data_IF_791654928311
#
_entry.id   IF_791654928311
#
_cell.length_a   1.000
_cell.length_b   1.000
_cell.length_c   1.000
_cell.angle_alpha   90.00
_cell.angle_beta   90.00
_cell.angle_gamma   90.00
#
_symmetry.space_group_name_H-M   'P 1'
#
loop_
_entity.id
_entity.type
_entity.pdbx_description
1 polymer ?
#
# COMPACT_ATOMS: atom_id res chain seq x y z
N UNK A 1 23.09 -17.34 5.12
CA UNK A 1 22.62 -18.26 5.66
C UNK A 1 21.48 -18.27 4.24
N UNK A 2 20.95 -19.29 3.16
CA UNK A 2 20.86 -18.90 1.70
C UNK A 2 19.10 -18.72 1.37
N UNK A 3 18.53 -17.98 1.02
CA UNK A 3 17.01 -17.51 1.63
C UNK A 3 16.24 -17.95 0.40
N UNK A 4 16.60 -19.19 -0.51
CA UNK A 4 15.63 -19.70 -1.64
C UNK A 4 16.17 -20.66 -2.24
N UNK A 5 15.88 -21.98 -2.34
CA UNK A 5 15.80 -23.51 -2.21
C UNK A 5 16.46 -23.47 -3.81
N UNK A 6 15.22 -23.29 -4.82
CA UNK A 6 15.09 -22.87 -6.00
C UNK A 6 15.10 -21.94 -6.44
N UNK A 7 15.65 -21.79 -7.50
CA UNK A 7 16.48 -20.50 -8.24
C UNK A 7 15.05 -19.83 -9.15
N UNK A 8 13.63 -20.38 -8.81
CA UNK A 8 12.59 -20.18 -9.82
C UNK A 8 11.82 -20.28 -8.68
N UNK A 9 10.80 -18.81 -9.01
CA UNK A 9 9.88 -18.26 -8.23
C UNK A 9 8.64 -18.97 -8.57
N UNK A 10 8.38 -19.98 -7.82
CA UNK A 10 6.76 -21.00 -7.69
C UNK A 10 5.54 -20.07 -7.95
N UNK A 11 4.81 -20.10 -8.92
CA UNK A 11 3.43 -19.21 -9.67
C UNK A 11 2.16 -19.56 -9.25
N UNK A 12 2.13 -20.99 -8.49
CA UNK A 12 1.23 -22.13 -8.77
C UNK A 12 0.19 -21.30 -7.96
N UNK A 13 0.12 -21.14 -6.82
CA UNK A 13 -0.37 -20.24 -6.18
C UNK A 13 -1.46 -18.91 -6.77
N UNK A 14 -0.03 -18.20 -7.84
CA UNK A 14 -0.64 -16.83 -7.82
C UNK A 14 -1.67 -17.04 -9.60
N UNK A 15 -1.23 -18.50 -9.90
CA UNK A 15 -2.32 -18.93 -11.09
C UNK A 15 -3.33 -19.18 -10.47
N UNK A 16 -3.20 -19.73 -9.50
CA UNK A 16 -4.28 -21.03 -8.71
C UNK A 16 -5.55 -20.01 -7.89
N UNK A 17 -5.18 -18.84 -7.26
CA UNK A 17 -5.76 -18.08 -6.73
C UNK A 17 -6.92 -17.20 -7.53
N UNK A 18 -6.74 -17.12 -8.73
CA UNK A 18 -7.34 -16.33 -9.94
C UNK A 18 -8.99 -16.85 -10.43
N UNK A 19 -9.58 -15.96 -10.43
CA UNK A 19 -11.21 -16.29 -10.83
C UNK A 19 -11.09 -17.71 -12.24
N UNK A 20 -10.37 -17.56 -13.37
CA UNK A 20 -10.32 -18.68 -13.94
C UNK A 20 -9.74 -19.90 -13.19
N UNK A 21 -9.06 -20.01 -12.35
CA UNK A 21 -8.82 -21.68 -11.83
C UNK A 21 -9.59 -21.89 -10.86
N UNK A 22 -10.42 -20.75 -10.10
CA UNK A 22 -11.14 -20.99 -8.82
C UNK A 22 -12.62 -21.51 -9.39
N UNK A 23 -12.40 -20.87 -10.33
CA UNK A 23 -14.16 -21.40 -11.43
C UNK A 23 -14.31 -23.04 -11.20
N UNK A 24 -13.14 -23.61 -11.24
CA UNK A 24 -13.12 -25.56 -11.29
C UNK A 24 -13.94 -25.95 -10.03
N UNK A 25 -13.83 -24.90 -8.67
CA UNK A 25 -14.42 -25.09 -7.68
C UNK A 25 -15.77 -24.60 -7.22
N UNK A 26 -16.40 -23.20 -7.55
CA UNK A 26 -16.93 -22.39 -7.22
C UNK A 26 -17.89 -21.59 -8.71
N UNK A 27 -19.19 -21.41 -8.32
CA UNK A 27 -20.13 -20.85 -9.43
C UNK A 27 -19.11 -19.28 -9.77
N UNK A 28 -19.26 -19.12 -11.21
CA UNK A 28 -18.45 -18.20 -11.79
C UNK A 28 -18.91 -16.71 -10.99
N UNK A 29 -19.39 -16.12 -10.52
CA UNK A 29 -19.69 -14.94 -9.57
C UNK A 29 -19.12 -14.99 -8.62
N UNK A 30 -19.39 -16.18 -7.70
CA UNK A 30 -18.60 -16.27 -6.40
C UNK A 30 -16.77 -16.21 -7.08
N UNK A 31 -16.54 -16.79 -7.56
CA UNK A 31 -15.27 -17.22 -7.81
C UNK A 31 -14.44 -15.49 -8.55
N UNK A 32 -15.44 -15.08 -9.55
CA UNK A 32 -15.15 -13.71 -9.59
C UNK A 32 -15.12 -12.56 -8.30
N UNK A 33 -15.42 -12.64 -7.56
CA UNK A 33 -16.13 -12.08 -6.01
C UNK A 33 -14.41 -12.01 -5.05
N UNK A 34 -13.99 -12.97 -5.24
CA UNK A 34 -12.62 -13.56 -4.74
C UNK A 34 -11.72 -12.82 -4.95
N UNK A 35 -11.66 -11.54 -4.84
CA UNK A 35 -10.81 -10.34 -5.32
C UNK A 35 -9.09 -10.27 -3.99
N UNK A 36 -8.15 -11.22 -4.46
CA UNK A 36 -7.16 -11.72 -3.98
C UNK A 36 -6.01 -11.07 -4.20
N UNK A 37 -5.64 -9.95 -3.78
CA UNK A 37 -4.61 -9.38 -3.78
C UNK A 37 -2.90 -10.06 -3.42
N UNK A 38 -2.17 -10.45 -4.06
CA UNK A 38 -0.62 -10.97 -3.89
C UNK A 38 0.29 -9.70 -3.12
N UNK A 39 0.42 -9.56 -2.37
CA UNK A 39 1.23 -8.28 -2.15
C UNK A 39 2.54 -9.21 -1.39
N UNK A 40 3.44 -9.03 -2.49
CA UNK A 40 4.85 -9.87 -2.78
C UNK A 40 5.88 -9.31 -1.17
N UNK A 41 5.44 -7.57 -0.95
CA UNK A 41 6.55 -8.02 0.01
C UNK A 41 5.36 -6.90 0.83
N UNK A 42 5.59 -6.38 2.38
CA UNK A 42 5.82 -5.07 3.14
C UNK A 42 6.88 -5.20 3.58
N UNK A 43 7.48 -4.14 2.86
CA UNK A 43 8.91 -4.01 3.75
C UNK A 43 9.09 -2.43 4.70
N UNK A 44 8.88 -3.23 5.81
CA UNK A 44 9.50 -2.63 6.68
C UNK A 44 10.77 -2.36 7.62
N UNK A 45 11.50 -1.83 7.42
CA UNK A 45 13.05 -1.67 7.25
C UNK A 45 13.61 -0.98 8.92
N UNK A 46 12.45 -1.08 9.38
CA UNK A 46 13.18 -0.26 10.77
C UNK A 46 13.71 -1.37 12.05
N UNK A 47 14.56 -1.43 12.92
CA UNK A 47 14.24 -2.19 14.04
C UNK A 47 13.92 -2.07 15.33
N UNK A 48 12.62 -1.46 15.09
CA UNK A 48 12.05 -1.23 16.54
C UNK A 48 10.32 -1.19 15.98
N UNK A 49 10.05 -2.50 16.00
CA UNK A 49 8.16 -2.30 15.64
C UNK A 49 7.46 -2.56 17.15
N UNK A 50 7.63 -3.22 18.13
CA UNK A 50 6.76 -3.37 19.11
C UNK A 50 5.85 -2.01 19.43
N UNK A 51 5.92 -0.85 18.91
CA UNK A 51 5.19 0.35 19.26
C UNK A 51 4.55 0.92 17.97
N UNK A 52 4.94 0.60 16.70
CA UNK A 52 4.67 1.44 15.69
C UNK A 52 3.29 1.01 15.05
N UNK A 53 2.73 1.94 14.60
CA UNK A 53 1.58 2.07 14.23
C UNK A 53 1.63 2.19 12.61
N UNK A 54 0.79 1.38 11.78
CA UNK A 54 0.73 1.92 10.56
C UNK A 54 0.09 3.00 10.02
N UNK A 55 1.20 3.51 8.78
CA UNK A 55 0.73 5.30 8.50
C UNK A 55 -0.09 4.99 7.29
N UNK A 56 0.12 4.38 6.60
CA UNK A 56 -1.08 4.23 5.34
C UNK A 56 -0.82 3.27 4.64
N UNK A 57 -1.61 2.76 3.76
CA UNK A 57 -1.68 1.68 2.52
C UNK A 57 -1.23 2.61 1.12
N UNK A 58 -0.35 1.99 0.51
CA UNK A 58 0.37 3.49 -0.42
C UNK A 58 0.20 2.59 -1.61
N UNK A 59 -0.25 2.54 -2.86
CA UNK A 59 -0.50 2.01 -4.08
C UNK A 59 1.11 2.87 -4.78
N UNK A 60 2.05 2.79 -4.97
CA UNK A 60 2.96 3.43 -5.88
C UNK A 60 3.25 2.46 -6.83
N UNK A 61 3.79 3.68 -7.88
CA UNK A 61 4.08 3.33 -9.09
C UNK A 61 4.99 4.66 -9.67
N UNK A 62 5.99 4.24 -11.12
CA UNK A 62 6.37 5.16 -11.83
C UNK A 62 5.32 5.89 -12.66
N UNK A 63 5.21 7.07 -12.52
CA UNK A 63 4.01 8.10 -13.52
C UNK A 63 4.71 7.76 -14.82
N UNK A 64 3.48 7.73 -15.72
CA UNK A 64 3.49 7.03 -17.22
C UNK A 64 2.19 7.65 -17.35
N UNK A 65 1.48 8.56 -16.84
CA UNK A 65 0.10 8.65 -17.89
C UNK A 65 -0.85 7.32 -16.95
N UNK A 66 -0.98 7.02 -16.24
CA UNK A 66 -2.10 5.51 -16.34
C UNK A 66 -2.61 5.98 -15.34
N UNK A 67 -3.73 5.31 -14.88
CA UNK A 67 -4.38 5.12 -14.03
C UNK A 67 -3.77 3.50 -13.29
N UNK A 68 -3.85 3.21 -11.58
CA UNK A 68 -4.17 2.26 -11.60
C UNK A 68 -5.07 1.59 -10.51
N UNK A 69 -5.27 0.06 -10.84
CA UNK A 69 -6.30 -0.30 -10.15
C UNK A 69 -6.33 -0.54 -8.94
N UNK A 70 -7.04 0.26 -7.88
CA UNK A 70 -6.44 0.87 -6.62
C UNK A 70 -7.58 -0.30 -6.05
N UNK A 71 -8.65 -1.19 -6.37
CA UNK A 71 -9.66 -1.16 -5.63
C UNK A 71 -9.70 -2.16 -4.73
N UNK A 72 -9.00 -3.14 -4.58
CA UNK A 72 -8.65 -3.66 -3.54
C UNK A 72 -7.54 -3.11 -2.14
N UNK A 73 -6.47 -2.41 -3.00
CA UNK A 73 -6.11 -1.48 -1.73
C UNK A 73 -7.23 -0.49 -0.89
N UNK A 74 -7.79 0.06 -1.59
CA UNK A 74 -9.19 0.50 -1.22
C UNK A 74 -10.13 -0.16 -0.05
N UNK A 75 -10.55 -1.63 -0.45
CA UNK A 75 -11.00 -2.26 0.21
C UNK A 75 -10.76 -2.56 1.71
N UNK A 76 -9.18 -2.81 1.56
CA UNK A 76 -7.92 -3.07 2.42
C UNK A 76 -8.16 -2.32 3.54
N UNK A 77 -7.85 -0.87 3.21
CA UNK A 77 -7.95 0.52 3.62
C UNK A 77 -9.35 0.80 4.42
N UNK A 78 -10.50 0.45 3.80
CA UNK A 78 -11.61 0.83 4.96
C UNK A 78 -11.99 -0.35 5.85
N UNK A 79 -11.33 -1.89 5.26
CA UNK A 79 -11.65 -2.89 6.54
C UNK A 79 -10.92 -2.48 8.05
N UNK A 80 -9.49 -1.99 7.74
CA UNK A 80 -8.58 -1.71 8.62
C UNK A 80 -8.54 -0.37 9.12
N UNK A 81 -9.68 0.47 8.59
CA UNK A 81 -9.85 1.70 8.95
C UNK A 81 -8.45 2.46 8.78
N UNK A 82 -7.66 2.29 7.82
CA UNK A 82 -6.31 2.97 7.94
C UNK A 82 -6.36 4.09 6.39
N UNK A 83 -5.72 5.24 6.21
CA UNK A 83 -5.39 5.37 5.57
C UNK A 83 -5.20 5.25 4.26
N UNK A 84 -5.50 5.25 2.93
CA UNK A 84 -4.96 4.87 0.98
C UNK A 84 -5.10 5.89 0.35
N UNK A 85 -3.95 5.24 -0.74
CA UNK A 85 -3.38 6.44 -1.27
C UNK A 85 -2.67 5.74 -2.74
N UNK A 86 -3.01 6.41 -4.09
CA UNK A 86 -2.27 6.17 -4.85
C UNK A 86 -0.90 7.13 -4.94
N UNK A 87 0.87 6.78 -5.46
CA UNK A 87 1.56 7.79 -5.10
C UNK A 87 2.00 7.68 -6.55
N UNK A 88 2.02 8.14 -7.27
CA UNK A 88 2.66 7.82 -8.69
C UNK A 88 4.07 9.25 -8.85
N UNK A 89 5.46 8.56 -9.16
CA UNK A 89 6.51 9.23 -9.05
C UNK A 89 7.36 9.44 -10.46
N UNK A 90 7.51 11.08 -10.23
CA UNK A 90 8.65 11.17 -11.68
C UNK A 90 9.94 11.16 -10.80
N UNK A 91 10.51 10.93 -12.27
CA UNK A 91 12.19 10.48 -11.38
C UNK A 91 12.85 11.85 -11.95
N UNK A 92 14.01 12.12 -11.34
CA UNK A 92 15.13 13.36 -11.28
C UNK A 92 16.13 12.86 -12.09
N UNK A 93 16.32 14.12 -12.64
CA UNK A 93 17.23 13.83 -13.37
C UNK A 93 18.69 13.36 -12.84
N UNK A 94 19.08 14.01 -11.34
CA UNK A 94 19.78 14.34 -10.36
C UNK A 94 19.98 12.30 -9.78
N UNK A 95 20.91 11.94 -8.87
CA UNK A 95 20.86 10.18 -8.13
C UNK A 95 20.28 11.28 -7.08
N UNK A 96 20.10 9.81 -6.35
CA UNK A 96 19.02 10.11 -4.96
C UNK A 96 20.45 9.82 -4.03
N UNK A 97 20.64 11.16 -3.09
CA UNK A 97 21.99 11.64 -2.28
C UNK A 97 22.34 10.34 -1.34
N UNK A 98 21.45 9.21 -1.05
CA UNK A 98 21.75 8.41 -0.16
C UNK A 98 21.71 7.00 -0.23
N UNK A 99 21.69 7.09 -2.07
CA UNK A 99 21.78 5.64 -2.94
C UNK A 99 22.29 6.30 -4.31
N UNK A 100 23.26 6.14 -4.71
CA UNK A 100 23.51 7.02 -5.93
C UNK A 100 23.67 6.41 -7.26
N UNK A 101 23.06 5.16 -7.11
CA UNK A 101 23.16 4.04 -8.43
C UNK A 101 21.61 4.35 -8.55
N UNK A 102 20.63 5.06 -7.63
CA UNK A 102 18.98 5.04 -8.40
C UNK A 102 18.84 6.67 -8.14
N UNK A 103 18.13 6.78 -9.28
CA UNK A 103 18.02 8.46 -9.81
C UNK A 103 16.69 8.76 -8.60
N UNK A 104 17.06 9.90 -8.52
CA UNK A 104 15.86 10.72 -7.56
C UNK A 104 14.55 10.50 -7.90
N UNK A 105 13.75 11.11 -6.81
CA UNK A 105 12.24 11.62 -6.99
C UNK A 105 11.99 13.02 -7.17
N UNK A 106 11.50 13.72 -8.53
CA UNK A 106 11.20 15.07 -8.46
C UNK A 106 9.81 15.85 -8.44
N UNK A 107 8.76 14.71 -8.15
CA UNK A 107 7.71 15.04 -8.41
C UNK A 107 6.84 13.69 -8.05
N UNK A 108 5.64 14.06 -6.93
CA UNK A 108 5.05 12.61 -6.93
C UNK A 108 3.09 13.70 -7.15
N UNK A 109 2.61 12.56 -8.53
CA UNK A 109 1.41 12.78 -8.51
C UNK A 109 0.32 11.40 -7.35
N UNK A 110 -0.32 12.05 -6.51
CA UNK A 110 -0.44 11.73 -5.21
C UNK A 110 -2.42 11.82 -5.20
N UNK A 111 -3.14 10.40 -5.53
CA UNK A 111 -4.86 10.58 -5.01
C UNK A 111 -4.95 9.91 -3.84
N UNK A 112 -5.64 10.70 -2.62
CA UNK A 112 -6.44 10.00 -1.65
C UNK A 112 -7.55 8.98 -2.08
N UNK A 113 -7.41 7.94 -1.94
CA UNK A 113 -8.31 7.08 -2.25
C UNK A 113 -9.44 6.59 -0.64
N UNK A 114 -8.35 6.45 0.54
CA UNK A 114 -9.07 6.78 2.19
C UNK A 114 -8.49 7.05 2.72
N UNK A 115 -9.28 7.87 3.46
CA UNK A 115 -10.68 8.37 3.80
C UNK A 115 -10.70 9.71 3.38
N UNK A 116 -12.23 9.43 2.37
CA UNK A 116 -12.87 10.95 1.87
C UNK A 116 -11.62 10.62 0.32
N UNK A 117 -12.22 10.26 -0.61
CA UNK A 117 -11.55 10.01 -1.84
C UNK A 117 -11.51 11.33 -2.25
N UNK A 118 -10.05 11.85 -3.26
CA UNK A 118 -10.32 13.00 -3.40
C UNK A 118 -10.68 12.51 -4.86
N UNK A 119 -11.53 14.16 -5.57
CA UNK A 119 -11.73 13.61 -6.69
C UNK A 119 -11.00 14.12 -7.95
N UNK A 120 -9.73 14.45 -7.85
CA UNK A 120 -8.55 14.57 -8.29
C UNK A 120 -7.59 14.17 -8.04
N UNK A 121 -6.18 14.69 -8.70
CA UNK A 121 -4.92 14.30 -8.34
C UNK A 121 -4.37 15.42 -8.26
N UNK A 122 -3.35 15.27 -7.15
CA UNK A 122 -2.31 16.49 -6.87
C UNK A 122 -1.12 16.27 -7.18
N UNK A 123 -0.38 17.37 -7.34
CA UNK A 123 1.05 17.33 -7.87
C UNK A 123 1.71 17.70 -6.96
N UNK A 124 2.88 17.21 -5.78
CA UNK A 124 3.25 17.18 -4.75
C UNK A 124 4.72 16.95 -5.03
N UNK A 125 5.62 18.28 -4.65
CA UNK A 125 6.96 18.01 -4.30
C UNK A 125 7.23 16.99 -3.26
N UNK A 126 8.83 15.73 -3.49
CA UNK A 126 9.10 15.35 -2.49
C UNK A 126 8.60 15.90 -0.88
N UNK A 127 9.36 17.14 -0.50
CA UNK A 127 9.24 17.95 0.22
C UNK A 127 7.88 17.78 0.90
N UNK A 128 6.81 18.05 -0.13
CA UNK A 128 5.56 18.63 0.33
C UNK A 128 4.60 16.95 0.80
N UNK A 129 5.06 16.11 -0.14
CA UNK A 129 4.82 14.50 0.50
C UNK A 129 4.78 14.40 1.28
N UNK A 130 6.57 14.82 1.95
CA UNK A 130 7.03 14.21 3.63
C UNK A 130 6.08 14.77 4.55
N UNK A 131 5.89 16.51 4.35
CA UNK A 131 4.89 16.58 5.18
C UNK A 131 3.83 16.16 5.43
N UNK A 132 2.93 16.44 4.43
CA UNK A 132 1.58 15.28 4.17
C UNK A 132 1.96 13.85 5.08
N UNK A 133 2.99 12.79 5.10
CA UNK A 133 2.96 12.14 5.98
C UNK A 133 3.12 12.32 7.18
N UNK A 134 3.91 13.18 7.66
CA UNK A 134 3.97 13.59 9.12
C UNK A 134 2.54 14.45 9.53
N UNK A 135 1.46 14.83 8.77
CA UNK A 135 0.27 15.38 9.02
C UNK A 135 -0.38 13.94 9.19
N UNK A 136 -0.23 12.83 8.30
CA UNK A 136 -0.91 11.90 8.38
C UNK A 136 -0.57 10.94 9.66
N UNK A 137 0.54 10.93 9.99
CA UNK A 137 0.58 10.52 11.56
C UNK A 137 0.16 11.11 12.49
N UNK A 138 0.16 12.45 12.62
CA UNK A 138 -0.34 13.42 13.55
C UNK A 138 -1.60 12.74 13.73
N UNK A 139 -2.65 12.79 12.84
CA UNK A 139 -4.11 12.28 12.48
C UNK A 139 -4.09 10.56 13.40
N UNK A 140 -3.13 9.89 12.91
CA UNK A 140 -3.05 8.24 12.74
C UNK A 140 -3.13 8.05 14.65
N UNK A 141 -2.15 8.91 14.87
CA UNK A 141 -2.07 8.53 16.62
C UNK A 141 -3.03 9.34 17.25
N UNK A 142 -3.67 10.50 16.85
CA UNK A 142 -5.10 11.36 17.83
C UNK A 142 -5.89 9.81 17.82
N UNK A 143 -6.08 8.82 16.52
CA UNK A 143 -7.03 8.19 16.23
C UNK A 143 -6.99 7.47 17.46
N UNK A 144 -6.04 6.69 17.21
CA UNK A 144 -5.73 5.62 18.09
C UNK A 144 -5.45 5.65 19.69
N UNK A 145 -4.90 7.00 19.83
CA UNK A 145 -5.10 7.57 21.52
C UNK A 145 -6.66 7.50 22.08
N UNK A 146 -7.87 7.59 21.16
CA UNK A 146 -9.43 7.68 21.31
C UNK A 146 -9.52 6.92 21.18
N UNK A 147 -9.09 5.53 20.59
CA UNK A 147 -10.21 4.20 20.49
C UNK A 147 -9.99 3.85 22.12
N UNK A 148 -11.36 3.29 22.67
CA UNK A 148 -11.28 2.53 23.97
C UNK A 148 -10.85 1.20 23.08
N UNK A 149 -10.05 0.31 24.04
CA UNK A 149 -9.56 -0.84 24.02
C UNK A 149 -10.70 -2.23 24.02
N UNK A 150 -11.02 -2.41 22.98
CA UNK A 150 -12.20 -3.38 22.68
C UNK A 150 -12.05 -4.36 23.64
N UNK A 151 -11.01 -4.97 24.23
CA UNK A 151 -10.94 -6.00 25.37
C UNK A 151 -10.68 -5.31 26.24
N UNK A 152 -12.00 -6.06 27.88
CA UNK A 152 -11.54 -6.14 28.86
C UNK A 152 -12.19 -5.12 29.60
N UNK A 153 -13.94 -5.40 29.37
CA UNK A 153 -15.24 -4.80 30.21
C UNK A 153 -15.12 -6.86 31.29
N UNK A 154 -14.31 -7.78 30.53
CA UNK A 154 -15.13 -8.92 31.25
C UNK A 154 -14.25 -10.36 31.06
N UNK A 155 -12.98 -9.73 30.96
CA UNK A 155 -12.13 -11.16 30.83
C UNK A 155 -11.40 -10.71 32.17
#
# INVERSE_FOLDING_TARGET
MRTERYELRDRSYGMWHRAPSIRRYLPAIEAESLTMVDLDSVVFTEYDDAGKLPLALIEVARDIDQEKPSGVILRLAQLADIPAYVALYTHSASANPTGPNWPDISSFRIKRLWPRPEPGWRILSPTEWAHALVEIRGWQLRRFMNTKSANDERY
#
